data_IF_774949340334
#
_entry.id   IF_774949340334
#
_cell.length_a   1.000
_cell.length_b   1.000
_cell.length_c   1.000
_cell.angle_alpha   90.00
_cell.angle_beta   90.00
_cell.angle_gamma   90.00
#
_symmetry.space_group_name_H-M   'P 1'
#
loop_
_entity.id
_entity.type
_entity.pdbx_description
1 polymer ?
#
# COMPACT_ATOMS: atom_id res chain seq x y z
N UNK A 1 -19.17 -3.75 -21.72
CA UNK A 1 -18.95 -2.16 -21.45
C UNK A 1 -17.74 -1.97 -20.77
N UNK A 2 -16.93 -2.56 -20.32
CA UNK A 2 -15.25 -2.59 -20.53
C UNK A 2 -14.60 -2.42 -21.55
N UNK A 3 -14.59 -2.96 -22.73
CA UNK A 3 -14.13 -2.67 -24.22
C UNK A 3 -14.49 -1.50 -24.67
N UNK A 4 -15.21 -0.72 -24.34
CA UNK A 4 -15.76 0.07 -25.13
C UNK A 4 -15.18 1.55 -24.09
N UNK A 5 -15.49 1.24 -23.00
CA UNK A 5 -14.46 2.04 -21.91
C UNK A 5 -12.50 2.13 -22.20
N UNK A 6 -12.03 1.05 -22.81
CA UNK A 6 -10.52 0.92 -23.30
C UNK A 6 -10.61 1.36 -24.45
N UNK A 7 -11.58 1.90 -25.19
CA UNK A 7 -11.62 2.41 -26.57
C UNK A 7 -11.28 1.13 -27.29
N UNK A 8 -11.96 -0.40 -26.88
CA UNK A 8 -11.20 -1.27 -28.08
C UNK A 8 -12.49 -1.67 -29.10
N UNK A 9 -12.24 -2.56 -29.98
CA UNK A 9 -13.30 -2.81 -30.93
C UNK A 9 -14.37 -4.01 -30.13
N UNK A 10 -15.74 -4.01 -30.64
CA UNK A 10 -16.61 -4.70 -29.73
C UNK A 10 -16.16 -6.05 -30.17
N UNK A 11 -15.44 -6.43 -30.30
CA UNK A 11 -15.40 -8.01 -31.21
C UNK A 11 -13.92 -8.34 -30.16
N UNK A 12 -13.41 -7.67 -29.60
CA UNK A 12 -11.88 -7.34 -28.77
C UNK A 12 -12.02 -9.10 -28.23
N UNK A 13 -11.58 -10.27 -27.95
CA UNK A 13 -11.16 -11.28 -26.99
C UNK A 13 -11.86 -10.90 -25.63
N UNK A 14 -12.83 -11.21 -24.79
CA UNK A 14 -12.52 -10.88 -23.16
C UNK A 14 -12.02 -11.63 -22.61
N UNK A 15 -12.24 -13.09 -22.78
CA UNK A 15 -10.49 -13.63 -22.06
C UNK A 15 -9.46 -13.15 -22.21
N UNK A 16 -9.30 -12.62 -23.74
CA UNK A 16 -7.40 -11.84 -23.91
C UNK A 16 -7.44 -10.61 -22.70
N UNK A 17 -8.58 -9.75 -22.75
CA UNK A 17 -8.80 -8.66 -21.77
C UNK A 17 -8.65 -8.91 -20.35
N UNK A 18 -9.33 -9.80 -20.12
CA UNK A 18 -9.96 -10.36 -18.39
C UNK A 18 -7.35 -11.12 -18.50
N UNK A 19 -7.14 -11.92 -19.11
CA UNK A 19 -5.64 -12.46 -19.36
C UNK A 19 -4.43 -11.42 -18.88
N UNK A 20 -5.08 -9.82 -19.79
CA UNK A 20 -4.12 -8.72 -19.98
C UNK A 20 -4.40 -8.15 -18.10
N UNK A 21 -4.97 -8.51 -17.69
CA UNK A 21 -5.34 -7.61 -15.92
C UNK A 21 -5.65 -6.55 -16.54
N UNK A 22 -6.63 -5.93 -17.08
CA UNK A 22 -7.03 -4.24 -17.26
C UNK A 22 -8.15 -4.43 -16.38
N UNK A 23 -8.99 -5.12 -16.20
CA UNK A 23 -10.17 -5.51 -15.51
C UNK A 23 -10.47 -6.29 -14.09
N UNK A 24 -11.02 -5.90 -13.50
CA UNK A 24 -11.16 -6.72 -12.31
C UNK A 24 -11.81 -7.65 -12.47
N UNK A 25 -11.40 -8.97 -12.10
CA UNK A 25 -12.48 -10.24 -11.85
C UNK A 25 -13.62 -10.03 -11.06
N UNK A 26 -14.62 -10.43 -11.36
CA UNK A 26 -16.11 -10.91 -10.46
C UNK A 26 -15.65 -11.02 -8.66
N UNK A 27 -14.51 -12.32 -8.41
CA UNK A 27 -14.05 -12.06 -7.20
C UNK A 27 -13.48 -11.21 -6.64
N UNK A 28 -12.55 -10.43 -7.54
CA UNK A 28 -11.81 -9.45 -6.86
C UNK A 28 -12.74 -8.23 -6.32
N UNK A 29 -14.45 -8.03 -7.42
CA UNK A 29 -15.04 -6.98 -6.91
C UNK A 29 -15.66 -7.56 -5.76
N UNK A 30 -16.00 -8.87 -5.59
CA UNK A 30 -17.25 -9.46 -4.16
C UNK A 30 -16.20 -8.80 -3.37
N UNK A 31 -14.57 -9.31 -3.30
CA UNK A 31 -14.20 -8.68 -2.22
C UNK A 31 -13.74 -7.53 -1.73
N UNK A 32 -13.19 -6.75 -2.71
CA UNK A 32 -13.38 -5.43 -2.44
C UNK A 32 -14.45 -4.60 -1.80
N UNK A 33 -15.95 -5.00 -2.50
CA UNK A 33 -17.23 -5.07 -1.88
C UNK A 33 -17.25 -5.33 -0.07
N UNK A 34 -16.77 -6.95 0.03
CA UNK A 34 -17.19 -6.76 1.33
C UNK A 34 -16.09 -6.17 2.08
N UNK A 35 -14.77 -6.31 1.80
CA UNK A 35 -13.73 -5.53 2.40
C UNK A 35 -14.24 -3.92 3.25
N UNK A 36 -14.84 -3.44 2.55
CA UNK A 36 -15.11 -1.60 2.75
C UNK A 36 -16.58 -1.86 3.00
N UNK A 37 -17.12 -3.02 3.07
CA UNK A 37 -18.84 -2.96 3.84
C UNK A 37 -18.24 -3.56 4.95
N UNK A 38 -17.34 -4.16 5.33
CA UNK A 38 -16.62 -4.79 6.71
C UNK A 38 -15.54 -3.61 7.76
N UNK A 39 -14.80 -2.79 6.92
CA UNK A 39 -14.91 -1.48 7.77
C UNK A 39 -15.93 -0.44 7.48
N UNK A 40 -16.90 -0.24 6.81
CA UNK A 40 -17.76 0.84 7.28
C UNK A 40 -18.51 0.13 8.35
N UNK A 41 -18.88 -0.81 8.81
CA UNK A 41 -19.76 -1.52 9.75
C UNK A 41 -18.89 -1.10 10.98
N UNK A 42 -17.61 -1.55 11.23
CA UNK A 42 -16.66 -1.24 12.62
C UNK A 42 -16.55 0.04 12.72
N UNK A 43 -16.81 1.48 12.15
CA UNK A 43 -16.74 2.40 12.34
C UNK A 43 -17.81 2.80 13.17
N UNK A 44 -19.14 2.17 13.21
CA UNK A 44 -20.10 2.46 14.17
C UNK A 44 -20.40 1.68 15.32
N UNK A 45 -21.41 1.88 15.96
CA UNK A 45 -21.21 1.27 17.16
C UNK A 45 -22.59 0.11 17.27
N UNK A 46 -23.44 0.67 16.17
CA UNK A 46 -24.54 -0.53 15.79
C UNK A 46 -23.84 -1.31 14.92
N UNK A 47 -22.74 -1.01 13.47
CA UNK A 47 -22.14 -1.98 13.01
C UNK A 47 -21.15 -2.64 13.55
N UNK A 48 -20.39 -2.46 14.55
CA UNK A 48 -19.93 -3.33 15.67
C UNK A 48 -20.68 -4.59 15.70
N UNK A 49 -21.67 -3.98 16.72
CA UNK A 49 -23.18 -5.13 16.80
C UNK A 49 -23.52 -6.31 16.38
N UNK A 50 -23.64 -5.52 15.27
CA UNK A 50 -23.63 -6.31 14.06
C UNK A 50 -23.13 -7.29 13.51
N UNK A 51 -21.66 -7.47 13.55
CA UNK A 51 -20.44 -7.80 13.54
C UNK A 51 -20.46 -9.08 14.38
N UNK A 52 -20.40 -8.70 15.50
CA UNK A 52 -19.87 -9.56 16.46
C UNK A 52 -21.54 -10.46 16.78
N UNK A 53 -22.44 -10.32 16.25
CA UNK A 53 -23.98 -11.70 15.88
C UNK A 53 -23.71 -12.08 15.33
N UNK A 54 -22.83 -12.07 14.21
CA UNK A 54 -22.72 -13.04 12.89
C UNK A 54 -21.25 -13.79 13.45
N UNK A 55 -20.79 -13.83 14.53
CA UNK A 55 -19.34 -14.09 14.58
C UNK A 55 -18.34 -13.88 13.91
N UNK A 56 -18.17 -12.26 13.50
CA UNK A 56 -17.10 -11.88 12.99
C UNK A 56 -16.65 -11.34 14.34
N UNK A 57 -15.25 -11.46 14.83
CA UNK A 57 -14.80 -10.81 15.88
C UNK A 57 -13.97 -9.51 15.45
N UNK A 58 -14.64 -8.48 15.98
CA UNK A 58 -14.22 -7.10 15.67
C UNK A 58 -12.82 -7.12 16.26
N UNK A 59 -11.34 -7.55 14.99
CA UNK A 59 -10.47 -7.10 15.57
C UNK A 59 -10.56 -5.45 15.83
N UNK A 60 -10.67 -4.82 16.65
CA UNK A 60 -10.94 -3.43 16.70
C UNK A 60 -9.17 -2.91 17.36
N UNK A 61 -8.63 -2.93 15.95
CA UNK A 61 -7.17 -1.93 16.33
C UNK A 61 -7.48 -0.64 16.16
N UNK A 62 -7.32 -0.54 17.65
CA UNK A 62 -7.12 0.59 17.89
C UNK A 62 -5.89 0.94 17.53
N UNK A 63 -5.82 1.40 15.89
CA UNK A 63 -5.30 1.98 15.22
C UNK A 63 -5.14 3.71 16.00
N UNK A 64 -4.49 4.14 16.85
CA UNK A 64 -4.12 5.50 17.32
C UNK A 64 -3.33 6.21 15.72
N UNK A 65 -4.26 6.48 15.25
CA UNK A 65 -4.03 6.95 13.57
C UNK A 65 -4.53 8.26 13.93
N UNK A 66 -3.50 8.90 13.99
CA UNK A 66 -3.77 10.88 13.94
C UNK A 66 -3.54 11.12 12.35
N UNK A 67 -4.65 12.46 11.91
CA UNK A 67 -5.19 12.83 10.64
C UNK A 67 -3.33 13.48 10.83
N UNK A 68 -2.38 13.55 9.58
CA UNK A 68 -2.05 14.37 8.46
C UNK A 68 -2.46 15.92 8.46
N UNK A 69 -1.90 16.45 8.88
CA UNK A 69 -1.90 18.06 8.88
C UNK A 69 -1.87 18.22 7.42
N UNK A 70 -3.46 19.00 7.29
CA UNK A 70 -3.61 19.20 5.71
C UNK A 70 -2.40 19.94 4.65
N UNK A 71 -1.43 20.69 5.42
CA UNK A 71 -0.38 21.67 5.05
C UNK A 71 0.85 20.53 4.76
N UNK A 72 0.62 19.30 5.01
CA UNK A 72 1.35 18.06 4.80
C UNK A 72 1.08 17.10 3.52
N UNK A 73 0.04 16.99 3.79
CA UNK A 73 -1.25 15.97 3.18
C UNK A 73 -1.00 16.78 1.37
N UNK A 74 -1.36 17.97 1.46
CA UNK A 74 -2.08 18.56 0.03
C UNK A 74 -0.21 18.68 -0.66
N UNK A 75 0.80 18.80 -0.17
CA UNK A 75 2.11 18.40 -0.79
C UNK A 75 2.20 17.18 -1.63
N UNK A 76 1.72 16.08 -0.78
CA UNK A 76 2.05 14.40 -0.80
C UNK A 76 1.08 14.01 -2.05
N UNK A 77 1.51 13.88 -3.23
CA UNK A 77 1.27 13.16 -4.43
C UNK A 77 1.31 11.74 -4.37
N UNK A 78 0.55 11.03 -3.47
CA UNK A 78 -0.01 9.54 -3.29
C UNK A 78 -1.22 8.85 -5.01
N UNK A 79 -0.39 7.75 -5.83
CA UNK A 79 -0.90 7.77 -6.71
C UNK A 79 -1.70 6.37 -6.60
N UNK A 80 -2.96 6.35 -6.46
CA UNK A 80 -3.62 5.24 -6.58
C UNK A 80 -2.57 3.50 -6.74
N UNK A 81 -3.05 2.62 -6.08
CA UNK A 81 -2.71 1.70 -5.92
C UNK A 81 -3.21 1.15 -7.32
N UNK A 82 -2.41 0.25 -8.51
CA UNK A 82 -2.63 -0.06 -9.49
C UNK A 82 -4.15 -1.40 -9.08
N UNK A 83 -4.87 -1.56 -9.88
CA UNK A 83 -5.87 -2.18 -9.92
C UNK A 83 -5.42 -3.41 -10.37
N UNK A 84 -6.08 -4.65 -9.26
CA UNK A 84 -5.32 -5.99 -9.14
C UNK A 84 -4.26 -6.32 -9.30
N UNK A 85 -4.09 -5.75 -7.90
CA UNK A 85 -2.51 -5.84 -7.07
C UNK A 85 -3.00 -6.78 -5.90
N UNK A 86 -3.52 -7.84 -5.77
CA UNK A 86 -4.08 -8.63 -5.04
C UNK A 86 -2.48 -8.80 -4.52
N UNK A 87 -1.99 -9.20 -3.00
CA UNK A 87 -1.09 -9.46 -2.34
C UNK A 87 -0.38 -11.33 -2.63
N UNK A 88 -1.65 -12.12 -2.20
CA UNK A 88 -1.41 -13.45 -2.38
C UNK A 88 -1.33 -14.12 -3.72
N UNK A 89 -2.91 -13.15 -4.71
CA UNK A 89 -3.06 -13.92 -5.90
C UNK A 89 -1.83 -13.49 -6.64
N UNK A 90 -1.50 -12.38 -7.39
CA UNK A 90 -1.17 -11.66 -8.24
C UNK A 90 0.31 -11.26 -7.97
N UNK A 91 1.23 -12.00 -7.56
CA UNK A 91 2.47 -12.03 -7.22
C UNK A 91 3.47 -11.60 -8.19
N UNK A 92 3.07 -12.17 -9.67
CA UNK A 92 3.99 -12.09 -10.92
C UNK A 92 4.06 -10.85 -11.71
N UNK A 93 2.49 -10.09 -11.19
CA UNK A 93 2.51 -9.01 -11.30
C UNK A 93 2.95 -7.50 -10.31
N UNK A 94 3.08 -8.20 -8.90
CA UNK A 94 3.99 -7.15 -7.61
C UNK A 94 5.55 -7.34 -8.22
N UNK A 95 6.11 -8.29 -8.84
CA UNK A 95 7.15 -8.49 -9.33
C UNK A 95 7.62 -7.46 -10.41
N UNK A 96 6.60 -7.77 -11.19
CA UNK A 96 6.83 -7.18 -12.79
C UNK A 96 6.74 -5.11 -12.49
N UNK A 97 5.59 -4.83 -11.28
CA UNK A 97 5.52 -3.38 -10.93
C UNK A 97 6.79 -3.20 -10.69
N UNK A 98 7.35 -4.18 -9.62
CA UNK A 98 8.75 -3.43 -8.90
C UNK A 98 9.69 -3.30 -9.58
N UNK A 99 10.29 -4.26 -10.77
CA UNK A 99 11.03 -4.39 -11.75
C UNK A 99 10.61 -2.87 -12.31
N UNK A 100 9.70 -2.67 -12.99
CA UNK A 100 9.11 -1.21 -13.96
C UNK A 100 9.46 0.16 -12.82
N UNK A 101 9.40 -0.17 -11.71
CA UNK A 101 9.43 0.64 -10.58
C UNK A 101 10.87 1.07 -10.46
N UNK A 102 11.99 -0.07 -10.11
CA UNK A 102 12.91 0.05 -10.42
C UNK A 102 13.78 0.62 -11.43
N UNK A 103 13.36 0.02 -12.72
CA UNK A 103 13.99 0.56 -13.78
C UNK A 103 13.67 1.99 -14.20
N UNK A 104 12.18 2.71 -13.57
CA UNK A 104 11.81 3.87 -13.80
C UNK A 104 12.66 5.27 -13.00
N UNK A 105 13.09 4.60 -12.19
CA UNK A 105 13.50 5.42 -11.05
C UNK A 105 15.24 5.34 -10.99
N UNK A 106 15.76 4.63 -11.56
CA UNK A 106 17.30 4.17 -11.89
C UNK A 106 17.81 5.05 -12.14
N UNK A 107 19.08 5.27 -11.31
CA UNK A 107 20.59 5.88 -11.46
C UNK A 107 19.28 7.75 -10.53
N UNK A 108 18.46 7.73 -10.50
CA UNK A 108 17.73 8.91 -9.69
C UNK A 108 18.72 9.41 -8.30
N UNK A 109 19.25 10.21 -8.06
CA UNK A 109 19.71 10.59 -6.47
C UNK A 109 18.16 11.29 -5.74
N UNK A 110 17.17 11.73 -6.13
CA UNK A 110 16.22 12.48 -5.74
C UNK A 110 14.63 11.41 -4.91
N UNK A 111 15.52 9.84 -5.12
CA UNK A 111 14.44 9.06 -4.59
C UNK A 111 15.10 8.12 -3.28
N UNK A 112 13.97 7.63 -2.63
CA UNK A 112 14.16 6.84 -1.56
C UNK A 112 13.47 5.30 -1.40
N UNK A 113 14.02 4.69 -1.07
CA UNK A 113 13.20 3.05 -0.70
C UNK A 113 12.93 3.56 0.78
N UNK A 114 11.83 3.11 1.44
CA UNK A 114 11.50 2.99 2.74
C UNK A 114 11.46 1.89 3.47
N UNK A 115 11.69 0.98 4.10
CA UNK A 115 11.10 -0.09 4.67
C UNK A 115 10.85 -0.08 6.12
N UNK A 116 10.46 -0.84 6.74
CA UNK A 116 10.42 -1.22 8.14
C UNK A 116 10.58 -2.62 8.55
N UNK A 117 11.35 -3.24 9.63
CA UNK A 117 11.79 -4.42 9.72
C UNK A 117 12.22 -4.96 11.17
N UNK A 118 11.60 -5.83 11.72
CA UNK A 118 11.64 -6.37 13.16
C UNK A 118 13.14 -6.12 13.42
N UNK A 119 13.62 -5.67 14.46
CA UNK A 119 14.92 -6.01 15.08
C UNK A 119 14.97 -7.65 15.51
N UNK A 120 16.23 -8.33 15.32
CA UNK A 120 16.29 -9.70 15.53
C UNK A 120 16.59 -9.84 17.15
N UNK A 121 16.48 -9.40 17.79
CA UNK A 121 16.41 -9.15 18.98
C UNK A 121 14.87 -9.31 19.59
N UNK A 122 14.10 -9.03 18.85
CA UNK A 122 12.63 -8.70 19.05
C UNK A 122 11.93 -8.00 19.74
N UNK A 123 12.99 -6.56 20.15
CA UNK A 123 12.56 -5.52 21.14
C UNK A 123 12.29 -4.32 20.43
N UNK A 124 12.03 -4.55 19.16
CA UNK A 124 11.97 -3.52 18.44
C UNK A 124 11.82 -3.42 17.27
N UNK A 125 11.44 -2.56 16.29
CA UNK A 125 11.73 -2.45 14.55
C UNK A 125 12.58 -1.67 14.82
N UNK A 126 13.44 -1.58 13.15
CA UNK A 126 14.47 -0.75 12.52
C UNK A 126 13.24 -0.09 11.16
N UNK A 127 13.49 1.31 11.16
CA UNK A 127 12.67 2.33 9.77
C UNK A 127 14.05 2.41 8.98
N UNK A 128 14.13 2.29 7.90
CA UNK A 128 15.51 2.71 7.04
C UNK A 128 14.68 3.55 5.54
N UNK A 129 15.74 4.21 5.56
CA UNK A 129 14.99 4.95 3.90
C UNK A 129 16.57 4.82 3.33
N UNK A 130 16.89 4.23 2.42
CA UNK A 130 17.93 3.68 1.26
C UNK A 130 17.83 4.81 -0.43
N UNK A 131 19.29 4.82 -0.48
CA UNK A 131 19.27 4.70 -2.19
C UNK A 131 19.23 3.44 -2.72
N UNK A 132 19.06 3.32 -4.31
CA UNK A 132 19.18 2.31 -4.81
C UNK A 132 20.46 1.13 -4.96
N UNK A 133 21.61 2.26 -4.51
CA UNK A 133 22.99 1.65 -4.58
C UNK A 133 22.73 0.40 -2.74
N UNK A 134 21.74 0.27 -2.06
CA UNK A 134 22.15 -0.06 -0.34
C UNK A 134 22.33 0.55 0.25
N UNK A 135 22.68 1.77 -0.13
CA UNK A 135 23.17 2.69 1.27
C UNK A 135 22.16 3.61 1.78
N UNK A 136 22.30 2.71 2.90
CA UNK A 136 21.02 3.71 4.12
C UNK A 136 21.38 4.97 4.18
N UNK A 137 20.84 6.10 4.04
CA UNK A 137 20.60 6.97 3.99
C UNK A 137 20.46 7.84 5.46
N UNK A 138 18.94 7.65 5.91
CA UNK A 138 18.96 7.43 7.59
C UNK A 138 18.08 6.22 7.83
N UNK A 139 18.64 5.89 9.25
CA UNK A 139 17.70 4.92 9.60
C UNK A 139 17.13 5.34 11.51
N UNK A 140 16.18 4.57 11.73
CA UNK A 140 16.26 4.81 13.35
C UNK A 140 15.39 3.37 14.20
N UNK A 141 15.54 3.13 15.10
CA UNK A 141 14.85 1.77 15.53
C UNK A 141 13.59 2.92 16.08
N UNK A 142 12.64 2.02 16.91
CA UNK A 142 11.15 2.01 17.77
C UNK A 142 11.12 1.24 18.68
N UNK A 143 10.71 1.38 19.80
CA UNK A 143 10.30 0.60 21.09
C UNK A 143 9.02 0.56 20.71
N UNK A 144 8.39 -0.62 21.54
CA UNK A 144 7.08 -0.95 21.45
C UNK A 144 6.16 -0.52 20.07
N UNK A 145 6.66 0.03 19.34
CA UNK A 145 5.93 0.17 17.63
C UNK A 145 5.31 -0.77 16.90
N UNK A 146 4.32 -1.12 16.52
CA UNK A 146 3.26 -1.62 14.94
C UNK A 146 4.27 -1.88 13.93
N UNK A 147 4.42 -2.90 13.05
CA UNK A 147 5.00 -2.70 12.02
C UNK A 147 4.18 -1.81 10.84
N UNK A 148 3.32 -1.35 11.15
CA UNK A 148 2.63 -0.29 10.25
C UNK A 148 3.12 1.17 10.81
N UNK A 149 3.19 1.15 12.00
CA UNK A 149 4.13 2.53 12.58
C UNK A 149 5.35 2.83 12.49
N UNK A 150 5.97 1.48 12.28
CA UNK A 150 7.79 1.16 12.21
C UNK A 150 7.77 1.85 10.29
N UNK A 151 6.59 1.46 9.57
CA UNK A 151 6.66 1.91 8.19
C UNK A 151 6.15 3.48 8.28
N UNK A 152 5.40 3.75 9.02
CA UNK A 152 5.19 5.81 9.07
C UNK A 152 6.22 6.06 9.36
N UNK A 153 7.32 5.73 10.18
CA UNK A 153 8.45 6.19 10.67
C UNK A 153 9.35 6.11 9.86
N UNK A 154 9.55 5.00 8.85
CA UNK A 154 10.38 5.53 7.58
C UNK A 154 10.10 6.25 6.67
N UNK A 155 8.48 6.41 6.31
CA UNK A 155 8.57 7.32 4.98
C UNK A 155 8.71 8.61 6.28
N UNK A 156 7.74 9.15 7.46
CA UNK A 156 8.76 10.69 7.93
C UNK A 156 10.13 10.35 7.76
N UNK A 157 11.48 9.62 8.37
CA UNK A 157 12.73 9.45 8.22
C UNK A 157 13.39 10.15 6.64
N UNK A 158 12.41 9.29 5.60
CA UNK A 158 12.82 9.72 3.91
C UNK A 158 12.49 11.36 3.79
N UNK A 159 10.74 11.88 3.95
CA UNK A 159 10.37 13.02 4.47
C UNK A 159 11.33 14.75 4.71
N UNK A 160 12.32 13.80 5.90
CA UNK A 160 13.54 14.68 6.77
C UNK A 160 14.98 15.43 5.55
N UNK A 161 14.81 14.10 4.79
CA UNK A 161 16.02 14.22 3.65
C UNK A 161 16.00 15.24 2.95
N UNK A 162 16.85 16.24 2.87
CA UNK A 162 16.89 17.28 1.83
C UNK A 162 17.17 16.73 0.43
N UNK A 163 16.34 17.35 -0.83
CA UNK A 163 16.53 17.21 -2.09
C UNK A 163 15.91 15.56 -2.35
N UNK A 164 15.19 15.39 -2.09
CA UNK A 164 14.07 14.15 -1.88
C UNK A 164 12.89 14.25 -2.59
N UNK A 165 12.54 13.80 -3.38
CA UNK A 165 11.07 14.17 -4.30
C UNK A 165 10.32 13.23 -4.30
N UNK A 166 10.80 11.82 -4.67
CA UNK A 166 9.99 10.01 -4.46
C UNK A 166 10.00 9.70 -3.69
N UNK A 167 9.43 9.11 -3.02
CA UNK A 167 9.54 8.44 -2.17
C UNK A 167 9.00 6.63 -2.31
N UNK A 168 9.22 5.83 -2.62
CA UNK A 168 8.85 4.22 -2.65
C UNK A 168 8.72 3.44 -1.43
N UNK A 169 7.85 2.76 -1.23
CA UNK A 169 6.88 1.66 -0.15
C UNK A 169 6.30 1.02 -0.62
N UNK A 170 6.49 0.25 -0.03
CA UNK A 170 5.39 -1.33 -0.36
C UNK A 170 4.41 -1.34 0.53
N UNK A 171 4.31 -0.65 1.79
CA UNK A 171 2.75 -0.45 3.01
C UNK A 171 2.14 0.22 2.00
N UNK A 172 1.16 -0.26 2.90
CA UNK A 172 -0.01 0.57 2.39
C UNK A 172 -1.06 1.37 3.06
#
# INVERSE_FOLDING_TARGET
RDKTALGLPPNTSTNKIMRLGVSNTLEELIEAARTSQYQRLLRSRTGRSILEKRGYEPQVCSRRTEKVPRQVRDKLKIPPLPKNMHPVYHESRRSDRATALQARFEGRQDVLYTDAAQCANGRGRVSVATREDGGSVVCCSTRNSTTTEAEEVAIALALTQQQVKIIVTDSK
#
